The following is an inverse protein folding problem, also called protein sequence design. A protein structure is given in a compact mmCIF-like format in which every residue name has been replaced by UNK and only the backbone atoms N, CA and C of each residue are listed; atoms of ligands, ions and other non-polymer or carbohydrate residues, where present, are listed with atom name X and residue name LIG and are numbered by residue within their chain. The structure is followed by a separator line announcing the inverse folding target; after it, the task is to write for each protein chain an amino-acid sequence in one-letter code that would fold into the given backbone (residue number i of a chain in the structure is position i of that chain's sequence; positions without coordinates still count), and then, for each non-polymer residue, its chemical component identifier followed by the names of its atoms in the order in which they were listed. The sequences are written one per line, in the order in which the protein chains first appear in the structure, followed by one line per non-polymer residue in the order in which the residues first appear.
data_IF_788230487782
#
_entry.id   IF_788230487782
#
_cell.length_a   1.000
_cell.length_b   1.000
_cell.length_c   1.000
_cell.angle_alpha   90.00
_cell.angle_beta   90.00
_cell.angle_gamma   90.00
#
_symmetry.space_group_name_H-M   'P 1'
#
loop_
_entity.id
_entity.type
_entity.pdbx_description
1 polymer ?
#
# COMPACT_ATOMS: atom_id res chain seq x y z
N UNK A 1 -20.01 7.39 -2.26
CA UNK A 1 -18.51 7.78 -2.04
C UNK A 1 -18.18 5.91 -1.68
N UNK A 2 -18.63 5.39 -0.34
CA UNK A 2 -18.00 4.27 0.07
C UNK A 2 -18.34 3.42 -1.04
N UNK A 3 -19.80 2.95 -1.71
CA UNK A 3 -19.73 1.80 -2.66
C UNK A 3 -19.18 1.89 -4.09
N UNK A 4 -18.52 3.63 -4.38
CA UNK A 4 -17.99 3.94 -5.85
C UNK A 4 -16.44 3.85 -5.36
N UNK A 5 -16.18 3.70 -4.02
CA UNK A 5 -14.36 3.40 -4.13
C UNK A 5 -14.12 2.50 -4.15
N UNK A 6 -15.29 1.38 -3.39
CA UNK A 6 -15.33 0.12 -3.19
C UNK A 6 -15.05 -0.72 -4.21
N UNK A 7 -16.27 -0.24 -5.11
CA UNK A 7 -16.28 -0.98 -6.13
C UNK A 7 -15.21 -0.47 -7.35
N UNK A 8 -14.92 0.44 -7.30
CA UNK A 8 -13.50 0.73 -8.28
C UNK A 8 -12.54 0.02 -7.82
N UNK A 9 -12.32 0.03 -6.73
CA UNK A 9 -11.21 -0.81 -6.18
C UNK A 9 -10.74 -2.38 -6.14
N UNK A 10 -12.00 -2.66 -6.52
CA UNK A 10 -12.11 -4.22 -6.13
C UNK A 10 -12.24 -4.23 -8.11
N UNK A 11 -12.48 -3.83 -8.98
CA UNK A 11 -12.30 -4.02 -10.25
C UNK A 11 -10.62 -3.50 -10.33
N UNK A 12 -10.10 -2.77 -10.18
CA UNK A 12 -8.77 -2.40 -10.45
C UNK A 12 -7.80 -3.42 -9.25
N UNK A 13 -8.08 -3.79 -8.64
CA UNK A 13 -7.58 -4.54 -7.99
C UNK A 13 -7.04 -6.36 -8.59
N UNK A 14 -8.39 -6.87 -8.90
CA UNK A 14 -8.60 -7.82 -9.92
C UNK A 14 -8.33 -7.54 -11.62
N UNK A 15 -8.44 -6.55 -11.93
CA UNK A 15 -7.58 -6.17 -13.13
C UNK A 15 -6.24 -5.87 -13.20
N UNK A 16 -5.22 -5.73 -12.37
CA UNK A 16 -3.87 -6.01 -12.27
C UNK A 16 -3.15 -6.68 -12.56
N UNK A 17 -3.28 -8.29 -12.67
CA UNK A 17 -2.44 -8.98 -12.82
C UNK A 17 -3.01 -9.27 -14.44
N UNK A 18 -4.00 -9.05 -14.77
CA UNK A 18 -3.98 -8.86 -16.35
C UNK A 18 -3.76 -7.65 -17.10
N UNK A 19 -3.48 -6.80 -16.56
CA UNK A 19 -3.08 -5.21 -17.20
C UNK A 19 -1.39 -5.62 -17.41
N UNK A 20 -1.04 -6.64 -16.58
CA UNK A 20 0.35 -6.51 -16.93
C UNK A 20 0.68 -7.73 -17.29
N UNK A 21 0.21 -8.42 -17.25
CA UNK A 21 0.62 -9.66 -18.47
C UNK A 21 0.81 -10.01 -19.79
N UNK A 22 0.61 -9.18 -20.58
CA UNK A 22 0.56 -8.98 -21.95
C UNK A 22 1.69 -8.02 -22.39
N UNK A 23 2.13 -7.42 -21.14
CA UNK A 23 3.75 -6.50 -21.57
C UNK A 23 5.01 -7.10 -22.49
N UNK A 24 5.01 -8.39 -22.72
CA UNK A 24 6.40 -8.64 -22.89
C UNK A 24 6.92 -8.79 -24.23
N UNK A 25 5.66 -8.09 -25.36
CA UNK A 25 5.99 -7.64 -26.68
C UNK A 25 6.72 -6.50 -26.29
N UNK A 26 7.98 -6.61 -26.33
CA UNK A 26 9.01 -5.14 -27.00
C UNK A 26 8.01 -3.93 -26.59
N UNK A 27 9.65 -2.85 -26.91
CA UNK A 27 9.04 -1.36 -26.44
C UNK A 27 8.36 -1.07 -27.05
N UNK A 28 7.10 -0.27 -26.68
CA UNK A 28 6.06 0.39 -27.23
C UNK A 28 6.44 1.63 -27.26
N UNK A 29 6.44 1.98 -28.71
CA UNK A 29 7.25 3.78 -29.01
C UNK A 29 6.65 4.58 -28.67
N UNK A 30 5.32 4.37 -28.21
CA UNK A 30 3.86 5.41 -28.57
C UNK A 30 3.69 5.66 -26.45
N UNK A 31 4.76 4.89 -25.49
CA UNK A 31 5.03 5.24 -24.26
C UNK A 31 6.40 5.65 -24.04
N UNK A 32 5.70 6.91 -22.63
CA UNK A 32 7.34 7.49 -22.26
C UNK A 32 8.28 6.22 -21.55
N UNK A 33 9.53 6.28 -21.85
CA UNK A 33 10.69 5.65 -20.99
C UNK A 33 9.89 5.13 -19.11
N UNK A 34 9.44 6.15 -19.20
CA UNK A 34 9.25 5.47 -17.02
C UNK A 34 7.97 4.57 -17.20
N UNK A 35 7.23 4.50 -17.82
CA UNK A 35 6.44 3.80 -18.24
C UNK A 35 6.48 2.41 -19.07
N UNK A 36 7.57 2.56 -19.59
CA UNK A 36 8.14 1.31 -20.28
C UNK A 36 8.81 0.71 -19.31
N UNK A 37 9.64 1.05 -18.51
CA UNK A 37 10.41 0.56 -17.28
C UNK A 37 9.15 -0.24 -16.04
N UNK A 38 8.49 0.91 -16.03
CA UNK A 38 7.78 0.13 -14.87
C UNK A 38 6.31 -1.01 -14.88
N UNK A 39 6.37 -0.97 -16.68
CA UNK A 39 5.21 -2.52 -16.86
C UNK A 39 6.29 -3.57 -17.24
N UNK A 40 7.30 -3.35 -17.31
CA UNK A 40 8.78 -4.47 -17.50
C UNK A 40 8.62 -4.82 -16.48
N UNK A 41 9.02 -4.41 -15.13
CA UNK A 41 9.36 -4.19 -13.89
C UNK A 41 7.76 -5.37 -13.48
N UNK A 42 6.67 -4.88 -13.98
CA UNK A 42 5.52 -5.42 -13.30
C UNK A 42 5.29 -6.74 -13.73
N UNK A 43 5.82 -7.11 -15.27
CA UNK A 43 5.51 -7.79 -16.19
C UNK A 43 6.47 -8.95 -15.84
N UNK A 44 7.76 -8.40 -15.52
CA UNK A 44 8.73 -9.85 -15.16
C UNK A 44 8.32 -10.51 -13.67
N UNK A 45 7.46 -9.87 -12.77
CA UNK A 45 7.08 -10.44 -11.91
C UNK A 45 5.34 -10.22 -11.51
N UNK A 46 4.97 -10.99 -11.85
CA UNK A 46 3.20 -11.18 -11.70
C UNK A 46 2.81 -10.99 -10.08
N UNK A 47 3.92 -11.45 -8.96
CA UNK A 47 3.20 -11.68 -7.84
C UNK A 47 3.30 -9.96 -7.45
N UNK A 48 4.57 -8.98 -7.74
CA UNK A 48 3.79 -7.84 -7.08
C UNK A 48 2.63 -7.25 -7.80
N UNK A 49 2.04 -7.42 -8.66
CA UNK A 49 0.88 -6.64 -8.85
C UNK A 49 -0.26 -7.32 -8.27
N UNK A 50 -0.17 -8.57 -8.00
CA UNK A 50 -1.33 -9.98 -7.63
C UNK A 50 -1.25 -9.14 -6.06
N UNK A 51 0.16 -8.95 -4.99
CA UNK A 51 0.11 -8.59 -4.10
C UNK A 51 -0.95 -7.23 -3.99
N UNK A 52 -0.56 -6.48 -4.28
CA UNK A 52 -1.24 -5.12 -4.71
C UNK A 52 -2.63 -5.21 -5.03
N UNK A 53 -3.03 -6.10 -6.01
CA UNK A 53 -4.30 -6.22 -6.36
C UNK A 53 -4.99 -7.28 -4.80
N UNK A 54 -4.76 -7.63 -4.48
CA UNK A 54 -4.71 -8.64 -3.45
C UNK A 54 -5.40 -7.72 -1.98
N UNK A 55 -4.27 -6.87 -1.76
CA UNK A 55 -4.18 -5.38 -0.62
C UNK A 55 -5.40 -4.28 -1.14
N UNK A 56 -5.79 -4.27 -2.66
CA UNK A 56 -7.03 -2.90 -2.65
C UNK A 56 -7.89 -3.69 -2.70
N UNK A 57 -8.16 -5.18 -2.87
CA UNK A 57 -9.27 -6.15 -2.87
C UNK A 57 -10.04 -6.09 -1.30
N UNK A 58 -8.54 -6.31 -0.32
CA UNK A 58 -8.94 -6.45 0.50
C UNK A 58 -9.15 -5.01 1.31
N UNK A 59 -8.77 -3.85 1.37
CA UNK A 59 -9.15 -2.58 1.30
C UNK A 59 -10.54 -2.41 1.43
N UNK A 60 -10.85 -2.61 -0.05
CA UNK A 60 -12.29 -2.74 -0.72
C UNK A 60 -13.30 -3.61 0.16
N UNK A 61 -12.99 -4.36 0.98
CA UNK A 61 -13.66 -5.60 1.28
C UNK A 61 -14.22 -5.17 2.79
N UNK A 62 -13.05 -4.25 3.60
CA UNK A 62 -13.11 -3.58 4.93
C UNK A 62 -13.55 -2.60 4.58
N UNK A 63 -13.49 -1.64 3.67
CA UNK A 63 -14.69 -0.48 3.75
C UNK A 63 -15.75 -0.61 3.73
N UNK A 64 -16.23 -1.68 2.75
CA UNK A 64 -17.85 -2.30 3.58
C UNK A 64 -18.58 -2.18 4.24
N UNK A 65 -17.53 -2.89 5.29
CA UNK A 65 -17.63 -3.31 6.75
C UNK A 65 -17.77 -1.91 7.55
N UNK A 66 -19.03 -1.48 8.21
CA UNK A 66 -18.83 -0.45 8.99
C UNK A 66 -18.01 -0.91 10.40
N UNK A 67 -17.49 -1.72 11.00
CA UNK A 67 -16.01 -1.80 11.84
C UNK A 67 -15.32 -1.67 11.37
N UNK A 68 -14.83 -2.24 10.19
CA UNK A 68 -13.49 -2.39 9.29
C UNK A 68 -13.38 -1.09 8.84
N UNK A 69 -14.24 -0.14 8.59
CA UNK A 69 -13.72 1.06 7.59
C UNK A 69 -12.81 1.83 7.79
N UNK A 70 -12.20 1.58 9.05
CA UNK A 70 -11.09 2.79 9.31
C UNK A 70 -9.92 2.45 8.74
N UNK A 71 -9.91 1.10 9.00
CA UNK A 71 -8.67 -0.02 8.66
C UNK A 71 -8.84 -0.11 6.64
N UNK A 72 -9.87 -0.78 6.51
CA UNK A 72 -9.52 -0.39 4.85
C UNK A 72 -9.23 0.87 4.13
N UNK A 73 -10.12 1.97 4.96
CA UNK A 73 -9.52 3.46 4.54
C UNK A 73 -7.80 3.95 4.57
N UNK A 74 -7.28 3.06 5.64
CA UNK A 74 -6.08 3.52 5.83
C UNK A 74 -4.99 2.41 5.00
N UNK A 75 -5.72 1.40 4.95
CA UNK A 75 -4.93 0.41 3.61
C UNK A 75 -5.34 0.58 2.33
N UNK A 76 -5.46 0.98 2.04
CA UNK A 76 -6.27 1.83 0.64
C UNK A 76 -5.72 3.04 0.57
N UNK A 77 -5.32 3.99 1.94
CA UNK A 77 -4.44 4.91 1.73
C UNK A 77 -3.15 5.28 1.40
N UNK A 78 -2.63 4.01 1.89
CA UNK A 78 -1.31 4.01 1.60
C UNK A 78 -0.94 3.15 0.05
N UNK A 79 -1.88 2.78 -0.19
CA UNK A 79 -1.72 1.83 -1.29
C UNK A 79 -1.72 2.64 -2.53
N UNK A 80 -2.90 3.20 -2.67
CA UNK A 80 -2.87 4.60 -3.11
C UNK A 80 -1.77 5.53 -3.48
N UNK A 81 -1.25 5.79 -2.55
CA UNK A 81 -0.21 6.90 -2.16
C UNK A 81 0.88 6.02 -2.98
N UNK A 82 1.10 5.25 -2.45
CA UNK A 82 2.19 3.94 -3.48
C UNK A 82 2.01 4.08 -4.84
N UNK A 83 0.89 4.18 -5.31
CA UNK A 83 0.37 4.04 -7.03
C UNK A 83 0.67 5.63 -7.20
N UNK A 84 0.08 6.47 -6.99
CA UNK A 84 0.40 7.92 -6.78
C UNK A 84 1.63 8.55 -6.96
N UNK A 85 2.89 7.91 -6.19
CA UNK A 85 4.36 7.97 -6.11
C UNK A 85 4.38 7.66 -7.94
N UNK A 86 4.53 6.25 -8.23
CA UNK A 86 4.72 5.43 -9.23
C UNK A 86 4.49 6.33 -10.37
N UNK A 87 2.92 6.66 -10.27
CA UNK A 87 2.11 6.85 -11.81
C UNK A 87 3.04 8.70 -11.61
N UNK A 88 3.48 9.38 -11.00
CA UNK A 88 4.02 10.67 -10.91
C UNK A 88 5.17 10.50 -11.60
N UNK A 89 6.29 9.23 -10.63
CA UNK A 89 7.90 9.02 -11.31
C UNK A 89 8.20 8.86 -12.24
N UNK A 90 7.08 7.69 -12.80
CA UNK A 90 6.82 7.30 -14.27
C UNK A 90 6.00 7.81 -15.12
N UNK A 91 5.74 8.90 -15.05
CA UNK A 91 4.55 10.19 -15.88
C UNK A 91 3.25 9.00 -16.52
N UNK A 92 2.45 8.25 -15.82
CA UNK A 92 1.57 7.76 -15.78
C UNK A 92 0.39 8.62 -16.08
N UNK A 93 -0.33 8.32 -17.36
CA UNK A 93 -2.24 9.36 -17.62
C UNK A 93 -2.83 9.08 -15.92
N UNK A 94 -2.58 7.91 -16.01
CA UNK A 94 -3.57 7.37 -14.56
C UNK A 94 -3.65 7.95 -13.24
N UNK A 95 -2.49 9.20 -13.09
CA UNK A 95 -2.61 9.72 -12.07
C UNK A 95 -3.50 10.78 -11.19
N UNK A 96 -4.28 11.28 -11.81
CA UNK A 96 -5.68 12.11 -12.15
C UNK A 96 -6.58 10.83 -11.55
N UNK A 97 -6.92 9.83 -12.30
CA UNK A 97 -7.81 8.92 -11.74
C UNK A 97 -7.04 8.11 -9.87
N UNK A 98 -6.22 8.14 -10.01
CA UNK A 98 -5.77 7.88 -8.65
C UNK A 98 -5.44 8.54 -7.48
N UNK A 99 -4.98 9.84 -7.88
CA UNK A 99 -5.71 10.85 -6.98
C UNK A 99 -7.10 11.31 -6.46
N UNK A 100 -8.00 11.40 -7.62
CA UNK A 100 -9.39 11.48 -7.33
C UNK A 100 -9.90 10.22 -5.98
N UNK A 101 -9.55 9.15 -6.39
CA UNK A 101 -10.07 8.21 -5.43
C UNK A 101 -9.22 8.26 -4.08
N UNK A 102 -7.73 8.44 -3.75
CA UNK A 102 -7.27 8.81 -2.40
C UNK A 102 -7.87 10.14 -1.77
N UNK A 103 -8.19 11.19 -2.78
CA UNK A 103 -9.24 12.17 -2.05
C UNK A 103 -10.60 11.66 -1.47
N UNK A 104 -10.96 10.78 -2.27
CA UNK A 104 -12.44 9.71 -1.93
C UNK A 104 -12.20 9.44 -0.32
N UNK A 105 -11.17 8.40 -0.68
CA UNK A 105 -10.67 7.66 0.83
C UNK A 105 -10.44 8.54 2.03
N UNK A 106 -9.48 9.65 2.00
CA UNK A 106 -9.62 10.39 2.95
C UNK A 106 -10.52 11.03 3.22
N UNK A 107 -11.52 11.37 2.20
CA UNK A 107 -13.04 12.16 2.96
C UNK A 107 -13.95 11.19 3.89
N UNK A 108 -13.66 9.78 3.21
CA UNK A 108 -14.26 8.85 4.26
C UNK A 108 -13.74 8.72 5.30
N UNK A 109 -12.05 8.04 5.61
CA UNK A 109 -11.59 8.65 7.20
C UNK A 109 -11.78 9.68 7.83
N UNK A 110 -12.31 11.18 7.36
CA UNK A 110 -12.24 12.24 7.49
C UNK A 110 -13.49 12.45 8.15
N UNK A 111 -14.99 11.67 7.73
CA UNK A 111 -16.31 11.52 8.28
C UNK A 111 -16.19 11.00 9.41
N UNK A 112 -15.19 9.40 9.23
CA UNK A 112 -15.05 8.72 10.52
C UNK A 112 -14.06 9.21 11.43
N UNK A 113 -13.29 10.53 12.03
CA UNK A 113 -12.55 11.62 12.04
C UNK A 113 -13.09 10.74 14.12
N UNK A 114 -14.07 11.51 14.24
CA UNK A 114 -14.31 10.69 15.52
C UNK A 114 -13.84 9.38 16.33
N UNK A 115 -14.19 8.66 15.38
CA UNK A 115 -13.39 7.37 16.02
C UNK A 115 -12.41 6.63 15.58
N UNK A 116 -11.63 7.65 14.38
CA UNK A 116 -10.20 7.78 14.10
C UNK A 116 -9.67 8.12 15.20
N UNK A 117 -9.60 9.52 15.66
CA UNK A 117 -9.51 10.25 16.99
C UNK A 117 -9.09 8.85 18.32
N UNK A 118 -10.46 8.43 18.39
CA UNK A 118 -10.62 7.13 19.76
C UNK A 118 -9.63 6.31 20.05
N UNK A 119 -9.57 6.15 18.33
CA UNK A 119 -8.25 4.70 18.27
C UNK A 119 -7.05 5.55 18.26
N UNK A 120 -6.74 6.54 17.90
CA UNK A 120 -5.58 6.83 17.88
C UNK A 120 -4.84 7.61 19.80
N UNK A 121 -6.07 7.75 20.40
CA UNK A 121 -6.02 8.46 21.64
C UNK A 121 -5.88 6.47 22.56
N UNK A 122 -6.44 5.49 22.37
CA UNK A 122 -6.37 4.67 22.84
C UNK A 122 -5.31 3.59 22.63
N UNK A 123 -4.50 3.98 21.42
CA UNK A 123 -3.31 3.94 21.03
C UNK A 123 -2.19 4.88 21.75
N UNK A 124 -2.28 5.44 21.80
CA UNK A 124 -1.32 6.43 22.69
C UNK A 124 -1.45 6.16 23.92
N UNK A 125 -2.46 6.20 24.46
CA UNK A 125 -2.59 5.78 26.19
C UNK A 125 -2.47 4.74 26.52
N UNK A 126 -1.99 3.60 25.17
CA UNK A 126 -1.92 2.01 25.72
C UNK A 126 -0.46 2.19 26.51
N UNK A 127 -0.80 2.51 27.39
CA UNK A 127 0.37 2.16 29.01
C UNK A 127 1.80 2.62 28.24
N UNK A 128 1.98 3.07 28.85
CA UNK A 128 3.76 3.40 29.74
C UNK A 128 4.01 2.05 30.42
N UNK A 129 4.26 1.01 29.71
CA UNK A 129 4.67 -0.32 30.42
C UNK A 129 5.99 0.32 31.10
N UNK A 130 6.27 -0.08 32.34
CA UNK A 130 7.43 -0.17 32.72
C UNK A 130 8.52 -0.88 31.64
N UNK A 131 9.05 -0.13 30.62
CA UNK A 131 9.87 -1.05 30.02
C UNK A 131 11.11 -0.90 30.28
N UNK A 132 11.30 -2.79 30.54
CA UNK A 132 12.47 -2.93 30.97
C UNK A 132 13.51 -2.68 29.69
N UNK A 133 14.21 -1.78 30.18
CA UNK A 133 15.10 -0.72 29.23
C UNK A 133 16.11 -2.01 29.32
N UNK A 134 16.25 -3.21 29.88
CA UNK A 134 17.28 -4.67 29.95
C UNK A 134 16.81 -5.13 28.58
N UNK A 135 15.71 -5.46 28.51
CA UNK A 135 15.18 -6.30 27.58
C UNK A 135 15.24 -5.74 25.94
N UNK A 136 15.18 -4.15 26.38
CA UNK A 136 15.26 -3.40 25.07
C UNK A 136 16.75 -3.46 24.29
N UNK A 137 17.70 -3.44 25.30
CA UNK A 137 19.35 -2.97 24.92
C UNK A 137 19.67 -4.47 24.50
N UNK A 138 18.70 -5.14 25.39
CA UNK A 138 19.31 -6.55 24.85
C UNK A 138 19.02 -7.09 24.14
N UNK A 139 17.56 -6.95 23.20
CA UNK A 139 17.27 -6.85 21.42
C UNK A 139 17.96 -6.27 20.57
N UNK A 140 18.46 -5.08 21.32
CA UNK A 140 19.11 -4.23 20.13
C UNK A 140 20.57 -4.73 19.86
N UNK A 141 20.70 -5.55 20.80
CA UNK A 141 22.56 -6.36 20.91
C UNK A 141 22.08 -7.18 20.08
N UNK A 142 21.19 -7.79 20.24
CA UNK A 142 21.04 -9.08 19.28
C UNK A 142 20.83 -8.73 17.74
N UNK A 143 20.03 -7.69 17.74
CA UNK A 143 19.67 -7.35 16.27
C UNK A 143 21.53 -6.85 15.45
N UNK A 144 22.09 -6.06 16.82
CA UNK A 144 23.69 -5.96 15.86
C UNK A 144 24.15 -6.63 15.97
N UNK A 145 23.99 -7.86 16.83
CA UNK A 145 24.64 -9.25 16.13
C UNK A 145 24.48 -10.00 14.88
N UNK A 146 23.24 -9.97 14.94
CA UNK A 146 22.43 -10.62 13.70
C UNK A 146 22.77 -10.37 12.52
N UNK A 147 22.83 -9.12 12.47
CA UNK A 147 23.34 -8.03 11.47
C UNK A 147 24.98 -7.92 11.33
N UNK A 148 25.49 -8.25 12.00
CA UNK A 148 27.18 -8.19 11.88
C UNK A 148 27.25 -9.73 11.27
N UNK A 149 26.84 -10.80 11.96
CA UNK A 149 26.95 -12.13 10.89
C UNK A 149 26.39 -12.02 9.76
N UNK A 150 25.01 -11.73 9.44
CA UNK A 150 24.86 -11.60 7.87
C UNK A 150 25.77 -10.59 7.38
N UNK A 151 26.21 -9.71 7.71
CA UNK A 151 27.31 -9.25 6.64
C UNK A 151 28.44 -9.66 6.38
N UNK A 152 28.55 -10.85 7.17
CA UNK A 152 30.34 -11.87 7.17
C UNK A 152 30.10 -13.34 6.78
N UNK A 153 28.77 -13.79 6.66
CA UNK A 153 28.25 -15.22 5.69
C UNK A 153 28.21 -14.88 4.40
N UNK A 154 27.73 -13.61 3.95
CA UNK A 154 27.29 -13.19 2.58
C UNK A 154 28.41 -12.77 1.71
N UNK A 155 29.34 -13.44 2.08
CA UNK A 155 30.65 -13.16 0.86
C UNK A 155 31.28 -14.22 1.02
#
# INVERSE_FOLDING_TARGET
MIFIVSGSMLVYGLAKPIQFADFTTGPNSDLSEGHQVMWAFYSFTKTYPIIIGVLEVGGALALLHHRTRIFGSLLLTVILANIIIQNYLYEIPALRTAIFYQILVLAILAFDWQKLKRILLELLQHQKKERNLIFLIFAFIIAFVLKYFENKFLF
#
